data_IF_066398924289
#
_entry.id   IF_066398924289
#
_cell.length_a   1.000
_cell.length_b   1.000
_cell.length_c   1.000
_cell.angle_alpha   90.00
_cell.angle_beta   90.00
_cell.angle_gamma   90.00
#
_symmetry.space_group_name_H-M   'P 1'
#
loop_
_entity.id
_entity.type
_entity.pdbx_description
1 polymer ?
#
# COMPACT_ATOMS: atom_id res chain seq x y z
N UNK A 1 42.26 6.74 14.48
CA UNK A 1 40.84 7.26 14.77
C UNK A 1 40.68 8.26 13.63
N UNK A 2 40.12 7.19 12.43
CA UNK A 2 39.87 8.07 11.11
C UNK A 2 38.28 7.40 10.46
N UNK A 3 37.54 6.42 11.71
CA UNK A 3 36.61 5.51 10.57
C UNK A 3 34.78 5.96 11.51
N UNK A 4 35.19 7.13 12.41
CA UNK A 4 33.60 7.69 13.20
C UNK A 4 33.09 8.22 12.44
N UNK A 5 33.37 9.35 11.24
CA UNK A 5 31.93 9.97 10.75
C UNK A 5 31.25 8.87 9.75
N UNK A 6 31.57 8.23 9.13
CA UNK A 6 30.85 7.00 8.35
C UNK A 6 29.57 6.37 9.00
N UNK A 7 30.29 5.63 9.99
CA UNK A 7 29.23 5.08 11.45
C UNK A 7 28.02 5.77 11.79
N UNK A 8 28.41 7.21 11.93
CA UNK A 8 27.69 7.98 12.60
C UNK A 8 26.27 8.12 11.22
N UNK A 9 27.03 8.84 10.09
CA UNK A 9 26.15 8.90 8.98
C UNK A 9 25.07 7.98 8.63
N UNK A 10 25.71 6.26 8.45
CA UNK A 10 25.00 5.41 8.26
C UNK A 10 24.18 4.60 9.38
N UNK A 11 24.30 5.55 10.57
CA UNK A 11 23.48 4.83 11.93
C UNK A 11 22.16 6.00 12.01
N UNK A 12 22.57 7.08 11.21
CA UNK A 12 21.56 7.92 11.46
C UNK A 12 20.82 7.75 10.39
N UNK A 13 20.68 7.65 9.13
CA UNK A 13 20.01 6.92 8.15
C UNK A 13 19.31 5.65 8.50
N UNK A 14 19.68 5.00 9.40
CA UNK A 14 19.11 4.25 10.01
C UNK A 14 18.25 4.12 11.44
N UNK A 15 18.31 4.97 11.60
CA UNK A 15 17.62 5.82 12.84
C UNK A 15 16.42 6.64 12.39
N UNK A 16 16.64 7.39 11.25
CA UNK A 16 15.27 8.01 10.77
C UNK A 16 14.76 7.22 10.29
N UNK A 17 14.94 5.90 9.94
CA UNK A 17 14.09 4.99 9.86
C UNK A 17 13.52 4.03 10.58
N UNK A 18 13.75 4.69 11.98
CA UNK A 18 13.36 3.50 13.43
C UNK A 18 12.06 4.60 14.16
N UNK A 19 11.60 5.14 13.57
CA UNK A 19 10.33 6.10 13.57
C UNK A 19 9.09 5.49 13.78
N UNK A 20 7.82 5.20 14.15
CA UNK A 20 6.96 4.23 13.95
C UNK A 20 6.57 4.57 12.28
N UNK A 21 6.66 3.95 11.47
CA UNK A 21 5.75 3.83 10.21
C UNK A 21 4.74 3.07 9.96
N UNK A 22 3.80 3.92 9.86
CA UNK A 22 2.72 2.94 9.40
C UNK A 22 2.42 2.89 8.50
N UNK A 23 3.16 3.06 7.12
CA UNK A 23 3.06 3.38 6.25
C UNK A 23 4.09 3.40 4.91
N UNK A 24 5.77 3.47 4.94
CA UNK A 24 6.61 3.56 4.23
C UNK A 24 7.25 2.23 3.96
N UNK A 25 7.06 0.77 4.48
CA UNK A 25 7.55 -0.47 4.78
C UNK A 25 7.05 -0.90 3.17
N UNK A 26 6.06 -0.42 2.87
CA UNK A 26 5.77 -1.24 1.31
C UNK A 26 6.44 -0.50 -0.12
N UNK A 27 6.85 1.20 0.11
CA UNK A 27 7.25 1.89 -0.68
C UNK A 27 8.48 1.57 -1.52
N UNK A 28 9.58 1.00 -0.23
CA UNK A 28 10.93 0.34 -0.50
C UNK A 28 10.94 -0.87 -1.11
N UNK A 29 10.93 -1.76 -0.48
CA UNK A 29 10.19 -3.34 -0.94
C UNK A 29 9.65 -3.20 -2.48
N UNK A 30 8.99 -3.07 -2.60
CA UNK A 30 8.07 -3.34 -4.00
C UNK A 30 9.20 -2.60 -5.26
N UNK A 31 9.91 -1.03 -5.51
CA UNK A 31 10.69 -0.83 -6.32
C UNK A 31 12.13 -1.33 -6.25
N UNK A 32 12.66 -2.02 -5.57
CA UNK A 32 13.83 -2.99 -5.55
C UNK A 32 13.46 -4.48 -5.96
N UNK A 33 12.26 -5.15 -5.79
CA UNK A 33 11.64 -6.01 -5.86
C UNK A 33 11.17 -6.22 -7.17
N UNK A 34 10.94 -5.21 -8.03
CA UNK A 34 10.04 -5.60 -8.86
C UNK A 34 11.46 -5.10 -10.18
N UNK A 35 12.13 -4.43 -9.61
CA UNK A 35 13.80 -4.43 -10.62
C UNK A 35 14.13 -5.20 -11.04
N UNK A 36 13.65 -6.64 -10.55
CA UNK A 36 14.61 -7.72 -10.64
C UNK A 36 14.15 -9.07 -11.41
N UNK A 37 12.71 -8.66 -11.29
CA UNK A 37 11.82 -9.81 -11.91
C UNK A 37 11.01 -9.19 -13.00
N UNK A 38 11.60 -9.23 -14.08
CA UNK A 38 11.13 -9.43 -15.51
C UNK A 38 10.93 -10.78 -16.51
N UNK A 39 10.18 -11.61 -15.86
CA UNK A 39 9.89 -12.99 -16.48
C UNK A 39 8.83 -12.68 -17.59
N UNK A 40 8.57 -12.22 -18.16
CA UNK A 40 8.01 -12.05 -19.54
C UNK A 40 6.83 -13.81 -19.41
N UNK A 41 5.42 -13.33 -19.76
CA UNK A 41 4.78 -14.53 -20.22
C UNK A 41 3.79 -14.08 -20.85
N UNK A 42 4.06 -14.47 -22.61
CA UNK A 42 3.30 -14.10 -23.47
C UNK A 42 2.87 -15.54 -23.54
N UNK A 43 1.36 -15.59 -23.72
CA UNK A 43 0.56 -16.50 -24.28
C UNK A 43 0.60 -16.97 -25.14
N UNK A 44 1.06 -17.99 -26.33
CA UNK A 44 0.68 -18.27 -27.29
C UNK A 44 -0.62 -18.48 -28.09
N UNK A 45 -1.34 -18.36 -29.28
CA UNK A 45 -2.48 -17.57 -29.42
C UNK A 45 -3.79 -18.98 -30.14
N UNK A 46 -4.83 -19.21 -30.13
CA UNK A 46 -5.88 -20.64 -30.68
C UNK A 46 -7.04 -19.49 -30.89
N UNK A 47 -7.18 -19.95 -32.22
CA UNK A 47 -8.78 -19.61 -32.51
C UNK A 47 -9.82 -20.04 -32.31
N UNK A 48 -11.11 -20.08 -32.54
CA UNK A 48 -12.07 -20.31 -32.80
C UNK A 48 -13.19 -20.75 -31.68
N UNK A 49 -14.75 -19.89 -31.11
CA UNK A 49 -15.33 -20.62 -31.69
C UNK A 49 -16.74 -19.92 -31.69
N UNK A 50 -17.03 -19.57 -33.07
CA UNK A 50 -18.70 -19.09 -33.28
C UNK A 50 -19.66 -20.30 -33.61
N UNK A 51 -19.84 -20.87 -31.95
CA UNK A 51 -21.08 -21.19 -32.08
C UNK A 51 -21.93 -21.86 -30.25
N UNK A 52 -22.38 -20.76 -30.16
CA UNK A 52 -23.17 -20.73 -28.97
C UNK A 52 -24.13 -19.58 -28.89
N UNK A 53 -25.63 -19.34 -29.52
CA UNK A 53 -26.42 -18.31 -28.73
C UNK A 53 -27.93 -18.98 -28.51
N UNK A 54 -27.73 -20.15 -28.38
CA UNK A 54 -28.99 -20.89 -28.25
C UNK A 54 -29.14 -21.24 -26.63
N UNK A 55 -27.40 -21.63 -25.93
CA UNK A 55 -27.83 -22.60 -24.55
C UNK A 55 -27.81 -21.57 -23.87
N UNK A 56 -27.86 -20.49 -23.94
CA UNK A 56 -27.19 -19.75 -22.76
C UNK A 56 -28.78 -18.92 -22.00
N UNK A 57 -30.09 -18.91 -23.05
CA UNK A 57 -31.53 -18.67 -22.24
C UNK A 57 -31.99 -19.76 -21.17
N UNK A 58 -31.38 -21.12 -22.23
CA UNK A 58 -32.08 -21.97 -21.19
C UNK A 58 -31.08 -22.18 -20.03
N UNK A 59 -29.38 -22.07 -19.91
CA UNK A 59 -28.95 -22.00 -18.70
C UNK A 59 -29.16 -21.28 -17.79
N UNK A 60 -29.75 -19.82 -18.32
CA UNK A 60 -30.07 -19.14 -17.28
C UNK A 60 -31.79 -19.00 -16.47
N UNK A 61 -32.33 -19.75 -16.89
CA UNK A 61 -33.65 -19.91 -16.52
C UNK A 61 -33.49 -21.37 -15.54
N UNK A 62 -32.63 -22.73 -15.95
CA UNK A 62 -32.10 -23.67 -14.57
C UNK A 62 -31.67 -22.97 -13.49
N UNK A 63 -30.65 -21.94 -13.54
CA UNK A 63 -30.00 -21.34 -12.49
C UNK A 63 -30.66 -20.82 -12.07
N UNK A 64 -31.78 -19.98 -12.57
CA UNK A 64 -32.70 -19.71 -11.48
C UNK A 64 -33.88 -20.21 -10.83
N UNK A 65 -34.55 -21.14 -11.47
CA UNK A 65 -35.56 -21.73 -11.17
C UNK A 65 -34.45 -22.86 -9.93
N UNK A 66 -33.25 -23.39 -9.77
CA UNK A 66 -32.55 -23.86 -8.90
C UNK A 66 -32.51 -23.19 -7.65
N UNK A 67 -32.28 -21.26 -7.66
CA UNK A 67 -32.09 -20.70 -7.10
C UNK A 67 -33.19 -20.55 -6.38
N UNK A 68 -34.27 -20.00 -6.63
CA UNK A 68 -35.87 -20.02 -6.64
C UNK A 68 -36.36 -21.58 -5.00
N UNK A 69 -36.49 -22.85 -6.32
CA UNK A 69 -36.32 -23.28 -5.28
C UNK A 69 -35.36 -23.74 -3.85
N UNK A 70 -34.52 -23.48 -3.41
CA UNK A 70 -33.34 -23.38 -2.79
C UNK A 70 -33.91 -22.04 -1.37
N UNK A 71 -34.32 -21.29 -2.22
CA UNK A 71 -34.77 -19.83 -1.04
C UNK A 71 -36.26 -20.36 -0.81
N UNK A 72 -37.08 -21.23 -1.35
CA UNK A 72 -38.42 -22.00 -0.76
C UNK A 72 -38.40 -22.68 -0.20
N UNK A 73 -37.43 -23.55 0.29
CA UNK A 73 -37.20 -25.05 0.34
C UNK A 73 -36.44 -24.01 2.18
N UNK A 74 -35.39 -23.31 1.98
CA UNK A 74 -35.13 -22.65 3.47
C UNK A 74 -36.08 -21.83 3.72
N UNK A 75 -36.91 -20.88 3.35
CA UNK A 75 -38.05 -20.57 4.42
C UNK A 75 -39.23 -21.81 4.62
N UNK A 76 -39.07 -23.16 4.35
CA UNK A 76 -40.29 -23.75 4.94
C UNK A 76 -41.69 -23.79 3.87
N UNK A 77 -41.72 -23.32 2.48
CA UNK A 77 -42.43 -22.93 1.92
C UNK A 77 -43.01 -23.91 0.88
N UNK A 78 -44.43 -24.42 1.12
CA UNK A 78 -44.90 -25.00 -0.11
C UNK A 78 -45.23 -23.92 -1.27
N UNK A 79 -44.95 -24.95 -2.85
CA UNK A 79 -45.48 -24.13 -4.35
C UNK A 79 -46.79 -23.24 -3.61
N UNK A 80 -47.41 -23.27 -3.36
CA UNK A 80 -49.06 -23.05 -2.77
C UNK A 80 -48.70 -22.05 -2.04
N UNK A 81 -48.13 -22.40 -1.18
CA UNK A 81 -48.27 -20.67 -0.40
C UNK A 81 -46.87 -19.68 -1.00
N UNK A 82 -45.84 -20.14 -1.55
CA UNK A 82 -45.25 -19.73 -2.42
C UNK A 82 -46.32 -18.48 -3.54
N UNK A 83 -47.23 -19.20 -4.06
CA UNK A 83 -48.08 -18.80 -5.15
C UNK A 83 -48.93 -17.75 -4.34
N UNK A 84 -49.28 -17.91 -3.26
CA UNK A 84 -49.99 -17.40 -2.65
C UNK A 84 -49.84 -15.75 -2.09
N UNK A 85 -48.44 -15.86 -1.52
CA UNK A 85 -47.58 -14.65 -1.32
C UNK A 85 -47.44 -13.94 -2.41
N UNK A 86 -46.90 -14.45 -3.48
CA UNK A 86 -46.59 -13.61 -4.97
C UNK A 86 -48.31 -13.12 -5.83
N UNK A 87 -49.22 -13.92 -4.89
CA UNK A 87 -50.68 -13.66 -5.64
C UNK A 87 -50.59 -14.25 -7.26
N UNK A 88 -49.89 -15.51 -7.55
CA UNK A 88 -50.09 -16.05 -8.54
C UNK A 88 -50.31 -17.04 -8.60
N UNK A 89 -51.02 -18.36 -9.71
CA UNK A 89 -51.32 -19.61 -9.45
C UNK A 89 -50.49 -20.47 -9.23
N UNK A 90 -50.76 -21.60 -8.20
CA UNK A 90 -49.55 -22.55 -8.29
C UNK A 90 -48.64 -22.88 -9.42
N UNK A 91 -49.76 -23.41 -10.81
CA UNK A 91 -49.31 -23.78 -11.54
C UNK A 91 -47.89 -22.31 -12.75
N UNK A 92 -47.95 -21.42 -12.54
CA UNK A 92 -46.74 -20.60 -12.76
C UNK A 92 -45.58 -20.66 -11.54
N UNK A 93 -45.73 -20.84 -10.41
CA UNK A 93 -44.38 -20.97 -9.43
C UNK A 93 -43.82 -22.09 -9.83
N UNK A 94 -44.85 -23.16 -10.54
CA UNK A 94 -44.22 -24.66 -10.89
C UNK A 94 -44.01 -24.58 -12.44
N UNK A 95 -43.82 -23.73 -13.13
CA UNK A 95 -43.32 -23.59 -14.31
C UNK A 95 -42.09 -22.80 -13.76
N UNK A 96 -41.75 -21.75 -13.19
CA UNK A 96 -40.76 -20.78 -12.83
C UNK A 96 -39.62 -22.08 -12.01
N UNK A 97 -40.06 -23.00 -10.96
CA UNK A 97 -39.32 -24.22 -10.78
C UNK A 97 -38.90 -25.42 -11.62
N UNK A 98 -39.43 -25.35 -13.25
CA UNK A 98 -39.36 -26.53 -14.12
C UNK A 98 -38.59 -25.58 -15.26
N UNK A 99 -38.38 -24.60 -15.23
CA UNK A 99 -37.18 -23.43 -15.87
C UNK A 99 -38.00 -23.29 -16.97
N UNK A 100 -39.28 -23.51 -17.04
CA UNK A 100 -40.29 -23.32 -18.51
C UNK A 100 -40.32 -22.20 -18.75
N UNK A 101 -40.81 -21.05 -17.87
CA UNK A 101 -40.57 -19.98 -18.21
C UNK A 101 -40.53 -18.67 -16.73
N UNK A 102 -39.04 -17.69 -17.55
CA UNK A 102 -39.34 -16.85 -16.19
C UNK A 102 -40.06 -15.68 -16.12
N UNK A 103 -40.30 -15.51 -14.86
CA UNK A 103 -41.07 -14.46 -13.95
C UNK A 103 -41.39 -13.14 -14.85
N UNK A 104 -41.96 -12.40 -14.97
CA UNK A 104 -42.07 -10.64 -15.68
C UNK A 104 -41.16 -10.01 -14.17
N UNK A 105 -40.64 -8.74 -15.01
CA UNK A 105 -39.93 -8.14 -14.34
C UNK A 105 -40.98 -7.57 -12.60
N UNK A 106 -42.20 -7.51 -12.82
CA UNK A 106 -42.96 -7.21 -11.76
C UNK A 106 -42.71 -8.44 -10.39
N UNK A 107 -42.99 -9.69 -11.00
CA UNK A 107 -42.97 -10.81 -10.22
C UNK A 107 -41.46 -10.57 -9.73
N UNK A 108 -40.51 -10.72 -10.15
CA UNK A 108 -39.10 -10.47 -9.66
C UNK A 108 -38.80 -9.95 -8.95
N UNK A 109 -39.24 -8.63 -8.91
CA UNK A 109 -39.06 -7.92 -8.14
C UNK A 109 -40.12 -8.32 -6.38
N UNK A 110 -41.57 -8.72 -6.97
CA UNK A 110 -42.24 -9.18 -5.34
C UNK A 110 -41.01 -10.20 -4.88
N UNK A 111 -40.74 -11.64 -5.91
CA UNK A 111 -39.46 -12.37 -5.29
C UNK A 111 -38.02 -11.85 -4.19
N UNK A 112 -37.61 -10.86 -5.13
CA UNK A 112 -36.56 -10.48 -4.64
C UNK A 112 -37.05 -9.91 -2.83
N UNK A 113 -38.30 -8.91 -2.67
CA UNK A 113 -38.38 -8.34 -1.80
C UNK A 113 -39.15 -9.26 -0.71
N UNK A 114 -39.91 -10.79 -1.24
CA UNK A 114 -40.22 -11.64 -0.53
C UNK A 114 -39.44 -12.64 0.33
N UNK A 115 -38.27 -13.02 -0.85
CA UNK A 115 -37.23 -13.60 -0.11
C UNK A 115 -35.59 -12.50 0.54
N UNK A 116 -36.03 -11.69 0.46
CA UNK A 116 -35.03 -10.62 0.95
C UNK A 116 -33.67 -10.70 0.81
N UNK A 117 -33.58 -11.08 -1.17
CA UNK A 117 -32.39 -11.15 -1.83
C UNK A 117 -32.00 -10.16 -3.29
N UNK A 118 -31.24 -9.74 -3.38
CA UNK A 118 -31.08 -8.68 -4.46
C UNK A 118 -31.67 -9.42 -5.85
N UNK A 119 -32.40 -8.76 -6.79
CA UNK A 119 -32.50 -8.96 -7.89
C UNK A 119 -31.62 -9.53 -9.02
N UNK A 120 -30.38 -8.74 -8.87
CA UNK A 120 -28.71 -9.25 -9.23
C UNK A 120 -28.76 -10.67 -8.60
N UNK A 121 -28.69 -11.15 -7.15
CA UNK A 121 -28.52 -12.80 -7.22
C UNK A 121 -29.20 -13.45 -7.92
N UNK A 122 -30.83 -13.10 -8.13
CA UNK A 122 -31.44 -14.04 -8.79
C UNK A 122 -31.53 -14.23 -10.38
N UNK A 123 -30.60 -12.97 -10.67
CA UNK A 123 -30.67 -13.26 -12.44
C UNK A 123 -29.12 -13.68 -12.65
N UNK A 124 -28.18 -13.51 -11.71
CA UNK A 124 -26.54 -13.79 -12.27
C UNK A 124 -26.70 -15.71 -12.10
N UNK A 125 -25.65 -15.77 -13.26
CA UNK A 125 -25.08 -17.24 -13.56
C UNK A 125 -24.16 -17.76 -12.74
N UNK A 126 -23.58 -17.14 -11.38
CA UNK A 126 -23.14 -17.39 -10.60
C UNK A 126 -23.52 -17.38 -9.33
N UNK A 127 -23.29 -19.37 -8.62
CA UNK A 127 -24.07 -19.50 -7.57
C UNK A 127 -23.28 -18.46 -6.00
N UNK A 128 -23.35 -17.03 -6.22
CA UNK A 128 -22.79 -16.34 -5.37
C UNK A 128 -23.67 -16.56 -3.80
N UNK A 129 -22.96 -16.47 -3.06
CA UNK A 129 -23.38 -16.27 -1.67
C UNK A 129 -24.74 -15.71 -0.92
N UNK A 130 -25.71 -15.49 -0.65
CA UNK A 130 -26.97 -15.07 -0.40
C UNK A 130 -27.00 -13.75 -0.35
N UNK A 131 -26.85 -12.82 -1.33
CA UNK A 131 -27.04 -11.55 -1.18
C UNK A 131 -27.96 -10.87 -0.55
N UNK A 132 -28.58 -10.65 0.73
CA UNK A 132 -29.70 -10.05 1.54
C UNK A 132 -30.11 -8.73 1.08
N UNK A 133 -31.22 -8.63 0.23
CA UNK A 133 -31.89 -7.05 0.25
C UNK A 133 -32.30 -6.79 1.23
N UNK A 134 -30.76 -5.51 2.21
CA UNK A 134 -30.88 -5.41 3.54
C UNK A 134 -31.76 -4.03 3.33
N UNK A 135 -33.22 -4.00 3.60
CA UNK A 135 -33.44 -3.17 3.96
C UNK A 135 -34.01 -2.94 5.43
N UNK A 136 -33.21 -2.27 6.27
CA UNK A 136 -33.12 -1.95 7.70
C UNK A 136 -32.18 -2.40 8.82
N UNK A 137 -30.99 -2.90 7.99
CA UNK A 137 -29.57 -2.45 8.53
C UNK A 137 -28.32 -2.06 7.70
N UNK A 138 -27.50 -1.16 8.50
CA UNK A 138 -26.39 -0.76 8.18
C UNK A 138 -25.48 -2.04 7.70
N UNK A 139 -25.25 -2.14 6.21
CA UNK A 139 -23.93 -2.30 5.45
C UNK A 139 -22.79 -1.61 6.07
N UNK A 140 -21.92 -2.06 7.14
CA UNK A 140 -21.16 -1.34 7.57
C UNK A 140 -19.95 -0.97 6.52
N UNK A 141 -20.48 -1.06 5.49
CA UNK A 141 -19.14 -1.27 4.58
C UNK A 141 -19.59 0.09 3.48
N UNK A 142 -18.08 1.03 4.11
CA UNK A 142 -18.76 2.96 3.78
C UNK A 142 -18.42 2.88 2.40
N UNK A 143 -19.54 3.69 1.94
CA UNK A 143 -19.45 3.82 -0.03
C UNK A 143 -18.77 5.37 0.20
N UNK A 144 -17.99 5.07 -0.93
CA UNK A 144 -17.17 6.48 -1.32
C UNK A 144 -17.65 7.07 -2.03
N UNK A 145 -18.19 8.32 -2.10
CA UNK A 145 -18.51 9.09 -3.08
C UNK A 145 -17.33 9.97 -3.65
N UNK A 146 -17.58 10.53 -5.15
CA UNK A 146 -17.48 11.04 -6.17
C UNK A 146 -16.45 12.06 -5.63
N UNK A 147 -17.53 13.06 -4.62
CA UNK A 147 -16.54 14.18 -3.58
C UNK A 147 -15.66 13.89 -3.15
N UNK A 148 -16.03 12.63 -1.75
CA UNK A 148 -15.05 12.49 -0.90
C UNK A 148 -13.91 11.60 -1.65
N UNK A 149 -13.77 11.13 -2.68
CA UNK A 149 -12.57 10.04 -3.19
C UNK A 149 -11.75 11.69 -4.04
N UNK A 150 -12.43 12.87 -4.78
CA UNK A 150 -11.48 13.82 -5.08
C UNK A 150 -10.86 15.07 -3.80
N UNK A 151 -11.75 14.93 -2.88
CA UNK A 151 -11.66 15.35 -1.16
C UNK A 151 -10.46 14.68 -0.87
N UNK A 152 -10.50 13.23 -0.45
CA UNK A 152 -9.08 12.45 -0.12
C UNK A 152 -8.01 12.96 -1.16
N UNK A 153 -7.76 12.66 -2.35
CA UNK A 153 -7.16 13.08 -3.64
C UNK A 153 -6.05 14.34 -3.43
N UNK A 154 -7.23 15.46 -2.88
CA UNK A 154 -6.76 17.02 -2.73
C UNK A 154 -6.01 17.05 -1.46
N UNK A 155 -6.49 16.23 -0.77
CA UNK A 155 -6.09 16.64 0.80
C UNK A 155 -4.27 15.66 0.69
N UNK A 156 -4.15 14.75 0.06
CA UNK A 156 -3.31 13.86 0.11
C UNK A 156 -2.60 14.35 -0.78
N UNK A 157 -2.43 14.98 -2.23
CA UNK A 157 -1.76 16.56 -2.51
C UNK A 157 -0.68 17.26 -1.95
N UNK A 158 -1.89 17.66 -0.80
CA UNK A 158 -1.24 18.91 -0.06
C UNK A 158 -0.65 18.16 1.36
N UNK A 159 -0.80 16.87 1.74
CA UNK A 159 -0.07 16.48 2.77
C UNK A 159 0.93 15.87 2.60
N UNK A 160 1.39 15.82 0.60
CA UNK A 160 2.38 15.18 0.23
C UNK A 160 3.66 16.27 0.80
N UNK A 161 3.04 18.14 0.58
CA UNK A 161 3.83 19.31 0.83
C UNK A 161 4.35 18.78 1.80
N UNK A 162 3.73 18.84 3.01
CA UNK A 162 4.34 19.13 4.07
C UNK A 162 4.95 18.03 4.88
N UNK A 163 4.49 16.66 4.32
CA UNK A 163 5.87 15.59 4.98
C UNK A 163 7.10 15.83 4.14
N UNK A 164 7.15 16.30 2.46
CA UNK A 164 8.38 16.88 1.80
C UNK A 164 8.97 17.91 2.38
N UNK A 165 8.54 18.88 3.12
CA UNK A 165 8.92 19.66 4.02
C UNK A 165 9.49 19.13 5.06
N UNK A 166 8.96 18.04 5.95
CA UNK A 166 9.47 17.80 6.84
C UNK A 166 11.10 16.69 6.71
N UNK A 167 10.47 16.01 5.84
CA UNK A 167 11.81 15.29 5.35
C UNK A 167 12.89 16.23 4.98
N UNK A 168 12.53 17.03 3.92
CA UNK A 168 13.75 17.98 3.85
C UNK A 168 14.13 19.05 4.87
N UNK A 169 13.34 19.52 5.90
CA UNK A 169 14.21 20.18 7.22
C UNK A 169 14.80 19.04 7.40
N UNK A 170 14.84 17.74 7.98
CA UNK A 170 15.71 16.76 8.74
C UNK A 170 16.64 16.27 7.65
N UNK A 171 16.63 16.44 6.60
CA UNK A 171 17.87 15.95 5.90
C UNK A 171 19.00 17.00 5.66
N UNK A 172 18.36 18.92 5.75
CA UNK A 172 18.84 19.84 6.23
C UNK A 172 19.43 20.56 7.36
N UNK A 173 18.83 19.38 8.26
CA UNK A 173 19.41 19.65 9.60
C UNK A 173 21.17 19.43 10.11
N UNK A 174 21.43 18.68 9.35
CA UNK A 174 22.86 18.85 9.14
C UNK A 174 23.62 19.54 8.89
N UNK A 175 23.56 20.41 7.87
CA UNK A 175 24.20 21.04 7.05
C UNK A 175 24.34 22.77 7.97
N UNK A 176 23.66 23.27 9.32
CA UNK A 176 23.95 23.98 9.63
C UNK A 176 25.09 23.69 10.91
N UNK A 177 25.19 22.58 11.05
CA UNK A 177 26.54 21.63 12.18
C UNK A 177 27.62 21.78 11.02
N UNK A 178 27.20 21.33 10.07
CA UNK A 178 28.83 21.20 9.47
C UNK A 178 29.52 22.61 8.70
N UNK A 179 28.33 23.44 8.22
CA UNK A 179 28.72 24.85 8.11
C UNK A 179 29.80 25.52 9.05
N UNK A 180 28.36 25.56 10.21
CA UNK A 180 29.00 26.43 11.21
C UNK A 180 30.62 26.01 12.31
N UNK A 181 30.92 24.79 12.20
CA UNK A 181 32.43 23.92 12.56
C UNK A 181 33.21 24.78 11.42
N UNK A 182 33.14 24.09 10.25
CA UNK A 182 33.61 24.63 9.15
C UNK A 182 34.47 25.79 9.13
N UNK A 183 33.31 26.62 9.27
CA UNK A 183 33.40 28.65 9.46
C UNK A 183 34.17 28.65 10.57
N UNK A 184 33.88 27.88 11.78
CA UNK A 184 34.96 28.48 12.99
C UNK A 184 36.39 27.77 12.88
N UNK A 185 36.65 26.51 12.21
CA UNK A 185 37.90 25.88 12.02
C UNK A 185 38.90 27.26 10.76
N UNK A 186 37.74 27.79 10.00
CA UNK A 186 38.47 28.34 9.10
C UNK A 186 38.87 30.06 9.73
N UNK A 187 38.04 30.01 10.49
CA UNK A 187 38.32 31.63 11.39
C UNK A 187 37.41 32.55 10.75
N UNK A 188 36.46 32.50 10.03
CA UNK A 188 35.79 33.31 9.52
C UNK A 188 34.34 33.42 10.39
N UNK A 189 34.08 32.84 11.02
CA UNK A 189 32.95 33.08 12.11
C UNK A 189 32.91 34.22 13.51
N UNK A 190 34.64 34.00 13.89
CA UNK A 190 34.98 35.06 14.48
C UNK A 190 34.66 34.31 15.43
N UNK A 191 34.06 33.20 16.16
CA UNK A 191 33.40 32.39 16.95
C UNK A 191 34.87 31.05 17.92
N UNK A 192 34.31 30.69 18.80
CA UNK A 192 35.14 29.87 19.26
C UNK A 192 34.85 28.32 19.02
N UNK A 193 35.52 27.28 18.34
CA UNK A 193 35.09 26.15 17.79
C UNK A 193 34.21 25.22 18.48
N UNK A 194 34.31 25.64 19.96
CA UNK A 194 33.29 24.80 21.02
C UNK A 194 31.90 25.32 20.57
N UNK A 195 32.11 26.75 21.02
CA UNK A 195 30.76 27.59 20.56
C UNK A 195 29.62 27.43 19.52
N UNK A 196 30.26 27.23 18.55
CA UNK A 196 30.13 27.06 16.69
C UNK A 196 29.62 25.79 16.68
N UNK A 197 30.25 24.82 17.53
CA UNK A 197 29.55 23.17 17.47
C UNK A 197 28.64 23.12 18.37
N UNK A 198 28.23 23.85 19.50
CA UNK A 198 26.83 23.54 20.53
C UNK A 198 26.32 24.81 19.70
N UNK A 199 26.17 25.37 19.20
CA UNK A 199 25.19 26.55 18.63
C UNK A 199 24.58 25.58 17.43
N UNK A 200 25.78 25.00 16.96
CA UNK A 200 24.95 23.87 15.47
C UNK A 200 24.45 22.96 15.93
N UNK A 201 24.27 22.27 17.50
CA UNK A 201 23.88 21.06 17.27
C UNK A 201 22.10 21.33 18.04
N UNK A 202 22.40 22.75 18.55
CA UNK A 202 20.90 23.65 19.39
C UNK A 202 20.08 23.63 17.79
N UNK A 203 20.73 24.02 16.97
CA UNK A 203 19.96 24.21 15.65
C UNK A 203 19.40 22.74 15.51
N UNK A 204 20.61 21.95 14.81
CA UNK A 204 19.86 20.90 14.15
C UNK A 204 18.81 20.01 14.98
N UNK A 205 19.01 20.02 16.14
CA UNK A 205 17.96 20.01 17.24
C UNK A 205 16.08 20.00 17.33
N UNK A 206 16.49 21.52 16.74
CA UNK A 206 15.17 22.77 16.64
C UNK A 206 15.13 22.40 15.57
N UNK A 207 15.85 22.19 13.99
CA UNK A 207 14.96 21.74 12.81
C UNK A 207 14.22 20.43 12.72
N UNK A 208 14.92 19.00 13.61
CA UNK A 208 14.87 18.13 13.44
C UNK A 208 13.03 17.55 14.30
N UNK A 209 13.08 18.16 15.19
CA UNK A 209 11.76 18.91 15.90
C UNK A 209 10.61 19.37 14.74
N UNK A 210 11.11 20.40 14.31
CA UNK A 210 10.41 21.34 13.43
C UNK A 210 9.77 20.25 12.28
N UNK A 211 10.59 19.32 11.66
CA UNK A 211 10.35 18.45 10.91
C UNK A 211 9.65 16.91 11.08
N UNK A 212 9.36 16.96 13.01
CA UNK A 212 8.63 15.86 13.55
C UNK A 212 7.23 16.27 13.56
N UNK A 213 7.53 17.46 14.07
CA UNK A 213 5.98 18.32 14.63
C UNK A 213 4.93 18.22 12.99
N UNK A 214 5.78 18.59 11.58
CA UNK A 214 5.15 18.80 10.42
C UNK A 214 4.59 17.11 10.56
N UNK A 215 5.46 16.10 10.67
CA UNK A 215 4.96 14.64 10.42
C UNK A 215 3.62 14.34 11.08
N UNK A 216 3.65 14.67 12.25
CA UNK A 216 2.45 13.82 13.33
C UNK A 216 1.48 15.39 13.19
N UNK A 217 1.48 16.48 12.78
CA UNK A 217 0.18 17.31 12.46
C UNK A 217 -0.36 16.54 11.12
N UNK A 218 0.58 16.12 9.94
CA UNK A 218 0.16 15.51 9.04
C UNK A 218 -0.61 14.29 9.48
N UNK A 219 -0.25 13.69 10.03
CA UNK A 219 -0.86 12.58 10.56
C UNK A 219 -2.25 12.91 11.94
N UNK A 220 -2.57 13.66 12.14
CA UNK A 220 -3.59 14.05 12.55
C UNK A 220 -4.43 14.15 12.01
N UNK A 221 -4.47 15.10 10.99
CA UNK A 221 -5.21 15.69 9.99
C UNK A 221 -5.57 14.86 8.82
N UNK A 222 -5.02 13.58 9.04
CA UNK A 222 -5.60 12.40 8.19
C UNK A 222 -6.73 11.28 8.71
N UNK A 223 -6.91 11.46 10.38
CA UNK A 223 -8.05 10.49 10.98
C UNK A 223 -9.45 10.62 9.92
N UNK A 224 -10.03 12.05 9.53
CA UNK A 224 -11.15 11.37 8.94
C UNK A 224 -11.02 10.78 7.52
N UNK A 225 -9.78 10.51 7.19
CA UNK A 225 -9.39 9.21 5.96
C UNK A 225 -9.15 7.91 6.33
N UNK A 226 -8.75 7.38 7.94
CA UNK A 226 -8.19 6.51 8.21
C UNK A 226 -9.19 5.04 7.50
N UNK A 227 -10.41 5.00 7.76
CA UNK A 227 -11.21 4.19 6.88
C UNK A 227 -10.64 3.69 5.64
N UNK A 228 -10.01 4.28 4.53
CA UNK A 228 -9.70 4.19 3.31
C UNK A 228 -8.32 3.46 3.54
N UNK A 229 -7.82 3.10 4.58
CA UNK A 229 -6.40 2.56 5.16
C UNK A 229 -7.02 1.29 5.91
N UNK A 230 -8.17 1.61 6.62
CA UNK A 230 -8.25 0.01 7.91
C UNK A 230 -9.61 -0.40 7.21
N UNK A 231 -10.16 -0.08 6.43
CA UNK A 231 -11.77 -0.68 6.38
C UNK A 231 -12.24 -1.64 5.32
N UNK A 232 -12.81 -2.28 4.45
CA UNK A 232 -13.28 -2.27 3.47
C UNK A 232 -14.40 -0.67 2.91
N UNK A 233 -14.37 -0.67 1.67
CA UNK A 233 -14.96 0.60 1.36
C UNK A 233 -15.33 0.20 -0.11
N UNK A 234 -16.41 0.55 -0.51
CA UNK A 234 -16.99 0.57 -1.90
C UNK A 234 -16.98 1.93 -2.57
N UNK A 235 -16.10 1.84 -3.74
CA UNK A 235 -16.75 3.05 -4.58
C UNK A 235 -17.33 3.08 -5.36
N UNK A 236 -18.42 4.30 -5.37
CA UNK A 236 -18.96 4.41 -5.83
C UNK A 236 -19.29 4.30 -7.66
N UNK A 237 -20.18 4.56 -8.72
CA UNK A 237 -19.95 4.16 -9.71
C UNK A 237 -19.36 5.54 -10.51
N UNK A 238 -18.27 5.62 -11.20
CA UNK A 238 -17.53 6.10 -11.85
C UNK A 238 -16.36 6.70 -11.10
N UNK A 239 -16.03 6.31 -10.17
CA UNK A 239 -15.15 6.85 -9.29
C UNK A 239 -13.70 5.53 -9.75
N UNK A 240 -14.05 4.66 -9.34
CA UNK A 240 -12.87 3.63 -10.28
C UNK A 240 -12.61 4.43 -11.77
N UNK A 241 -13.35 4.53 -12.72
CA UNK A 241 -13.14 5.54 -13.91
C UNK A 241 -12.42 6.27 -13.66
N UNK A 242 -12.92 7.14 -12.93
CA UNK A 242 -12.46 8.59 -13.01
C UNK A 242 -10.68 8.46 -12.13
N UNK A 243 -10.80 8.40 -11.19
CA UNK A 243 -8.87 7.75 -10.75
C UNK A 243 -8.35 7.02 -11.71
N UNK A 244 -8.81 5.51 -12.41
CA UNK A 244 -8.21 5.04 -13.03
C UNK A 244 -7.45 5.96 -14.27
N UNK A 245 -8.42 6.67 -14.84
CA UNK A 245 -7.88 7.88 -15.98
C UNK A 245 -7.30 8.42 -15.31
N UNK A 246 -7.54 8.85 -14.40
CA UNK A 246 -6.12 10.22 -13.61
C UNK A 246 -4.89 9.23 -13.35
N UNK A 247 -4.80 8.41 -13.10
CA UNK A 247 -4.00 7.69 -12.58
C UNK A 247 -2.70 7.07 -13.74
N UNK A 248 -3.61 6.78 -15.21
CA UNK A 248 -3.24 6.88 -16.59
C UNK A 248 -2.52 7.83 -17.07
N UNK A 249 -3.32 9.21 -16.68
CA UNK A 249 -2.50 10.11 -17.14
C UNK A 249 -1.65 10.88 -16.62
N UNK A 250 -1.16 9.83 -15.13
CA UNK A 250 -0.51 10.61 -14.22
C UNK A 250 0.93 9.57 -14.35
N UNK A 251 0.51 8.94 -15.03
CA UNK A 251 1.56 7.72 -15.23
C UNK A 251 3.11 8.31 -15.77
N UNK A 252 3.06 8.67 -16.80
CA UNK A 252 4.42 8.91 -17.55
C UNK A 252 4.98 10.74 -16.34
N UNK A 253 4.16 11.51 -15.80
CA UNK A 253 4.93 11.77 -14.96
C UNK A 253 5.44 11.79 -13.93
N UNK A 254 4.66 10.43 -13.14
CA UNK A 254 5.30 9.08 -12.12
C UNK A 254 6.47 8.89 -12.52
N UNK A 255 6.88 8.12 -13.67
CA UNK A 255 7.68 7.55 -13.86
C UNK A 255 9.17 8.53 -14.47
N UNK A 256 8.79 9.51 -15.43
CA UNK A 256 9.78 11.01 -15.24
C UNK A 256 10.15 11.34 -13.99
N UNK A 257 9.40 11.63 -13.24
CA UNK A 257 9.68 12.34 -11.45
C UNK A 257 10.88 11.76 -10.72
N UNK A 258 10.54 9.69 -10.81
CA UNK A 258 11.00 8.70 -10.22
C UNK A 258 12.68 8.96 -10.66
N UNK A 259 12.62 8.62 -12.42
CA UNK A 259 13.73 8.93 -13.04
C UNK A 259 14.93 9.68 -12.39
N UNK A 260 13.85 10.87 -12.74
CA UNK A 260 14.68 12.28 -12.48
C UNK A 260 15.51 12.28 -10.89
N UNK A 261 14.11 12.09 -9.89
CA UNK A 261 14.57 12.13 -8.55
C UNK A 261 15.83 11.11 -7.97
N UNK A 262 16.17 9.81 -8.64
CA UNK A 262 16.98 8.72 -8.49
C UNK A 262 18.17 9.49 -9.17
N UNK A 263 17.99 9.78 -10.63
CA UNK A 263 19.77 10.65 -11.57
C UNK A 263 19.94 11.26 -10.27
N UNK A 264 19.10 12.54 -9.63
CA UNK A 264 19.37 13.69 -9.02
C UNK A 264 19.86 13.33 -7.55
N UNK A 265 19.73 11.97 -6.69
CA UNK A 265 20.51 11.23 -5.83
C UNK A 265 21.55 10.20 -6.12
N UNK A 266 21.76 9.95 -7.23
CA UNK A 266 23.14 9.48 -7.56
C UNK A 266 23.69 10.26 -7.79
N UNK A 267 23.53 11.53 -8.60
CA UNK A 267 24.55 12.28 -9.09
C UNK A 267 24.55 13.19 -7.87
N UNK A 268 24.31 13.39 -6.90
CA UNK A 268 24.38 14.25 -5.71
C UNK A 268 25.49 13.93 -4.93
N UNK A 269 26.44 12.77 -5.12
CA UNK A 269 27.92 12.02 -4.93
C UNK A 269 28.91 12.77 -5.22
N UNK A 270 28.72 13.41 -7.02
CA UNK A 270 29.63 14.16 -7.51
C UNK A 270 29.78 15.42 -6.59
N UNK A 271 29.67 16.42 -6.42
CA UNK A 271 30.39 16.95 -4.83
C UNK A 271 31.65 16.45 -3.96
N UNK A 272 31.23 15.09 -3.58
CA UNK A 272 31.70 15.13 -2.69
C UNK A 272 32.74 14.24 -2.61
N UNK A 273 33.01 13.79 -4.28
CA UNK A 273 34.51 12.91 -5.11
C UNK A 273 35.13 14.64 -5.74
N UNK A 274 34.30 15.54 -5.86
CA UNK A 274 35.36 16.93 -6.26
C UNK A 274 35.91 17.78 -5.20
N UNK A 275 34.91 17.67 -4.06
CA UNK A 275 35.87 17.64 -2.55
C UNK A 275 37.27 17.57 -2.32
N UNK A 276 37.35 16.27 -2.50
CA UNK A 276 38.56 15.56 -2.01
C UNK A 276 40.05 15.78 -3.56
N UNK A 277 39.61 16.71 -4.27
CA UNK A 277 40.65 17.08 -5.26
C UNK A 277 41.26 18.63 -4.39
N UNK A 278 39.52 19.49 -4.25
CA UNK A 278 40.51 21.03 -3.07
C UNK A 278 41.22 20.55 -1.85
N UNK A 279 42.47 21.38 -1.67
CA UNK A 279 43.23 20.98 -0.17
C UNK A 279 42.60 21.71 0.70
N UNK A 280 41.55 22.60 0.32
CA UNK A 280 40.76 23.33 1.55
C UNK A 280 40.04 23.19 2.05
N UNK A 281 40.07 22.81 3.61
CA UNK A 281 39.23 22.05 4.33
C UNK A 281 37.57 22.35 4.14
N UNK A 282 37.85 24.26 3.94
CA UNK A 282 36.02 24.86 4.30
C UNK A 282 35.34 24.21 2.77
N UNK A 283 35.98 24.23 1.78
CA UNK A 283 35.55 23.95 0.47
C UNK A 283 34.98 22.61 0.47
N UNK A 284 35.44 21.84 1.25
CA UNK A 284 35.22 19.90 1.06
C UNK A 284 34.13 20.17 1.98
N UNK A 285 33.84 20.91 3.02
CA UNK A 285 33.10 20.71 3.95
C UNK A 285 31.48 21.68 3.10
N UNK A 286 31.61 22.89 2.64
CA UNK A 286 30.66 23.01 1.37
C UNK A 286 29.98 22.77 0.27
N UNK A 287 31.18 21.64 -0.47
CA UNK A 287 30.75 20.63 -1.14
C UNK A 287 29.70 19.57 -0.60
N UNK A 288 30.41 18.89 0.13
CA UNK A 288 29.34 17.76 1.44
C UNK A 288 27.90 18.75 1.70
N UNK A 289 27.89 19.88 1.98
CA UNK A 289 26.72 20.54 2.20
C UNK A 289 25.73 20.40 1.23
N UNK A 290 26.13 20.74 -0.24
CA UNK A 290 25.36 20.77 -1.59
C UNK A 290 25.05 19.00 -1.98
N UNK A 291 26.29 18.44 -1.48
CA UNK A 291 25.83 17.17 -1.51
C UNK A 291 24.41 16.01 -0.96
N UNK A 292 23.80 16.80 0.44
CA UNK A 292 22.89 16.80 1.61
C UNK A 292 21.39 17.91 0.65
N UNK A 293 21.74 18.83 0.05
CA UNK A 293 21.30 19.87 -0.27
C UNK A 293 20.37 18.88 -1.65
N UNK A 294 21.41 18.22 -2.74
CA UNK A 294 20.89 17.95 -3.93
C UNK A 294 20.17 16.61 -3.62
N UNK A 295 20.69 15.91 -2.33
CA UNK A 295 19.77 14.64 -1.77
C UNK A 295 18.82 14.76 -1.56
N UNK A 296 18.77 16.11 -0.32
CA UNK A 296 17.27 16.58 -0.22
C UNK A 296 15.96 16.56 -1.00
N UNK A 297 16.73 17.62 -2.12
CA UNK A 297 15.74 17.89 -3.59
C UNK A 297 14.90 16.34 -3.90
N UNK A 298 15.90 15.39 -4.29
CA UNK A 298 15.71 14.15 -4.61
C UNK A 298 14.86 13.41 -4.04
N UNK A 299 14.98 13.22 -2.44
CA UNK A 299 13.76 12.78 -1.59
C UNK A 299 12.51 13.59 -1.67
N UNK A 300 12.04 14.61 -1.90
CA UNK A 300 11.12 15.68 -2.02
C UNK A 300 10.35 15.32 -3.02
N UNK A 301 11.11 15.09 -4.37
CA UNK A 301 10.56 14.76 -5.38
C UNK A 301 10.08 13.10 -5.42
N UNK A 302 10.36 12.28 -4.51
CA UNK A 302 9.83 11.04 -4.32
C UNK A 302 8.87 11.21 -3.62
N UNK A 303 8.48 11.86 -2.74
CA UNK A 303 7.53 12.51 -1.78
C UNK A 303 6.42 12.94 -2.38
N UNK A 304 6.55 13.56 -3.43
CA UNK A 304 5.58 14.53 -3.76
C UNK A 304 5.04 13.66 -4.59
N UNK A 305 5.69 12.91 -5.98
CA UNK A 305 4.98 12.21 -6.81
C UNK A 305 4.50 10.84 -6.16
N UNK A 306 5.60 10.13 -5.11
CA UNK A 306 4.96 8.93 -4.98
C UNK A 306 3.65 9.04 -3.70
N UNK A 307 3.92 9.96 -2.99
CA UNK A 307 2.50 10.19 -2.47
C UNK A 307 0.92 10.25 -3.19
N UNK A 308 1.32 10.64 -4.00
CA UNK A 308 0.19 11.05 -5.41
C UNK A 308 -0.23 9.45 -6.20
N UNK A 309 0.98 9.28 -6.50
CA UNK A 309 0.77 7.39 -7.61
C UNK A 309 -0.09 6.75 -5.92
N UNK A 310 0.44 6.87 -5.18
CA UNK A 310 0.08 5.50 -3.51
C UNK A 310 -1.59 5.89 -4.08
N UNK A 311 -2.34 7.73 -3.65
CA UNK A 311 -3.23 7.77 -3.10
C UNK A 311 -4.72 7.48 -4.18
N UNK A 312 -4.03 7.51 -5.65
CA UNK A 312 -4.88 6.40 -6.60
C UNK A 312 -4.65 4.91 -6.25
N UNK A 313 -4.11 4.39 -6.34
CA UNK A 313 -3.78 3.01 -6.00
C UNK A 313 -4.86 2.60 -4.52
N UNK A 314 -3.84 3.54 -3.58
CA UNK A 314 -5.53 3.05 -2.70
C UNK A 314 -7.05 3.42 -3.22
N UNK A 315 -6.98 4.65 -3.70
CA UNK A 315 -8.84 4.05 -4.21
C UNK A 315 -9.33 3.33 -5.32
N UNK A 316 -8.00 2.97 -6.04
CA UNK A 316 -8.30 1.52 -6.63
C UNK A 316 -8.30 -0.10 -6.54
N UNK A 317 -7.87 0.28 -4.94
CA UNK A 317 -8.08 -1.13 -4.34
C UNK A 317 -7.19 -2.07 -5.16
N UNK A 318 -6.28 -1.79 -5.99
CA UNK A 318 -5.14 -2.53 -6.76
C UNK A 318 -4.08 -3.79 -5.71
N UNK A 319 -4.04 -4.75 -5.99
CA UNK A 319 -3.31 -5.63 -5.41
C UNK A 319 -2.38 -5.37 -4.07
N UNK A 320 -1.62 -4.68 -3.91
CA UNK A 320 -0.75 -3.90 -2.77
C UNK A 320 -1.94 -2.81 -1.81
N UNK A 321 -2.94 -2.72 -2.01
CA UNK A 321 -4.01 -1.97 -1.34
C UNK A 321 -4.98 -2.70 -1.41
N UNK A 322 -5.29 -3.94 -1.96
CA UNK A 322 -7.01 -4.53 -1.62
C UNK A 322 -6.92 -5.43 -0.11
N UNK A 323 -8.03 -4.86 -0.01
CA UNK A 323 -8.28 -5.72 1.87
C UNK A 323 -7.98 -6.55 1.79
N UNK A 324 -8.47 -7.79 0.77
CA UNK A 324 -8.79 -9.07 1.09
C UNK A 324 -7.33 -10.15 1.38
N UNK A 325 -5.89 -8.64 0.46
CA UNK A 325 -4.82 -9.39 0.45
C UNK A 325 -3.52 -8.64 1.85
N UNK A 326 -4.60 -7.72 2.33
CA UNK A 326 -3.89 -7.11 4.20
C UNK A 326 -4.21 -8.11 4.95
N UNK A 327 -4.76 -8.94 4.87
CA UNK A 327 -5.48 -9.73 5.91
C UNK A 327 -4.73 -11.29 5.92
N UNK A 328 -4.49 -11.63 4.31
CA UNK A 328 -3.17 -12.54 4.24
C UNK A 328 -1.68 -12.81 4.48
N UNK A 329 -1.38 -11.28 4.55
CA UNK A 329 -0.20 -10.57 5.04
C UNK A 329 -0.10 -10.10 6.21
N UNK A 330 -1.30 -9.77 6.97
CA UNK A 330 -1.32 -9.90 8.67
C UNK A 330 -0.52 -11.05 9.16
N UNK A 331 -0.78 -12.13 8.56
CA UNK A 331 -0.11 -13.19 8.97
C UNK A 331 1.62 -13.56 8.74
N UNK A 332 1.95 -12.88 7.53
CA UNK A 332 3.36 -13.32 7.01
C UNK A 332 3.67 -12.25 7.99
N UNK A 333 3.28 -10.90 8.12
CA UNK A 333 3.84 -9.72 8.82
C UNK A 333 4.05 -9.87 10.55
N UNK A 334 3.25 -11.01 10.51
CA UNK A 334 3.33 -11.27 11.95
C UNK A 334 4.24 -12.22 12.16
N UNK A 335 4.69 -13.43 11.19
CA UNK A 335 5.52 -14.34 11.47
C UNK A 335 7.06 -13.51 10.90
N UNK A 336 6.79 -12.57 10.47
CA UNK A 336 8.22 -12.07 9.94
C UNK A 336 8.75 -11.09 11.17
N UNK A 337 8.11 -10.20 11.43
CA UNK A 337 8.02 -9.80 12.91
C UNK A 337 8.44 -10.20 14.08
N UNK A 338 7.91 -11.87 14.10
CA UNK A 338 8.72 -12.65 15.27
C UNK A 338 9.90 -13.50 14.65
N UNK A 339 10.17 -13.35 13.51
CA UNK A 339 11.49 -13.57 12.92
C UNK A 339 12.91 -13.33 13.55
N UNK A 340 12.31 -11.51 12.76
CA UNK A 340 13.55 -10.92 12.66
C UNK A 340 13.39 -10.48 14.90
N UNK A 341 12.49 -10.18 14.95
CA UNK A 341 12.96 -10.29 16.90
C UNK A 341 13.50 -11.84 17.55
N UNK A 342 13.19 -12.85 16.82
CA UNK A 342 14.11 -13.99 17.37
C UNK A 342 15.43 -14.02 16.78
N UNK A 343 15.53 -13.74 15.66
CA UNK A 343 17.08 -13.57 15.33
C UNK A 343 18.13 -12.79 16.03
N UNK A 344 17.56 -11.11 16.48
CA UNK A 344 18.24 -10.38 17.20
C UNK A 344 18.31 -10.97 18.36
N UNK A 345 17.63 -11.60 19.05
CA UNK A 345 17.82 -11.99 20.27
C UNK A 345 18.90 -13.42 20.23
N UNK A 346 19.02 -14.36 19.11
CA UNK A 346 20.06 -14.86 19.10
C UNK A 346 21.55 -14.45 18.28
N UNK A 347 21.47 -13.31 17.85
CA UNK A 347 22.42 -12.14 17.61
C UNK A 347 23.02 -11.74 19.03
N UNK A 348 22.20 -11.31 19.92
CA UNK A 348 22.74 -10.83 20.87
C UNK A 348 23.28 -11.46 21.73
N UNK A 349 22.24 -12.62 22.29
CA UNK A 349 22.73 -13.61 22.72
C UNK A 349 24.33 -14.69 22.93
N UNK A 350 24.08 -14.98 21.97
CA UNK A 350 25.48 -15.36 21.30
C UNK A 350 26.57 -14.17 21.41
N UNK A 351 26.26 -13.12 20.77
CA UNK A 351 27.58 -11.94 20.67
C UNK A 351 27.52 -11.55 22.13
N UNK A 352 27.00 -11.82 23.08
CA UNK A 352 27.45 -11.03 24.78
C UNK A 352 27.79 -12.62 25.34
N UNK A 353 27.39 -13.93 25.19
CA UNK A 353 28.21 -14.77 25.85
C UNK A 353 29.29 -15.53 25.34
N UNK A 354 29.57 -15.03 23.68
CA UNK A 354 30.90 -15.37 23.37
C UNK A 354 32.02 -14.50 23.59
N UNK A 355 31.60 -13.16 23.45
CA UNK A 355 32.60 -11.99 23.57
C UNK A 355 32.71 -11.66 21.78
N UNK A 356 32.70 -12.02 20.83
CA UNK A 356 33.18 -12.66 19.71
C UNK A 356 32.68 -11.96 18.90
N UNK A 357 32.63 -10.27 18.67
CA UNK A 357 31.46 -9.91 18.08
C UNK A 357 32.21 -9.61 16.65
N UNK A 358 33.55 -10.60 16.35
CA UNK A 358 33.90 -10.59 15.12
C UNK A 358 33.51 -11.72 14.29
N UNK A 359 33.08 -12.72 14.24
CA UNK A 359 32.28 -13.89 14.01
C UNK A 359 30.91 -14.26 14.09
N UNK A 360 30.18 -13.28 15.15
CA UNK A 360 29.24 -13.71 15.36
C UNK A 360 27.83 -12.67 14.17
N UNK A 361 28.64 -11.95 13.43
CA UNK A 361 27.88 -11.70 12.52
C UNK A 361 27.47 -12.44 11.48
N UNK A 362 28.18 -13.59 11.21
CA UNK A 362 27.39 -14.71 10.10
C UNK A 362 25.96 -15.26 10.25
N UNK A 363 25.46 -14.93 11.75
CA UNK A 363 23.69 -14.85 11.94
C UNK A 363 23.28 -14.12 11.04
N UNK A 364 24.03 -12.91 9.82
CA UNK A 364 22.93 -12.06 9.77
C UNK A 364 22.81 -12.84 8.15
N UNK A 365 24.09 -13.10 7.22
CA UNK A 365 23.63 -13.29 6.41
C UNK A 365 22.46 -14.42 6.61
N UNK A 366 22.96 -16.25 7.26
CA UNK A 366 22.29 -16.78 7.77
C UNK A 366 20.94 -16.93 7.87
N UNK A 367 20.49 -15.76 8.35
CA UNK A 367 19.29 -15.69 8.60
C UNK A 367 18.42 -14.28 7.38
N UNK A 368 19.09 -14.21 6.76
CA UNK A 368 18.59 -13.54 5.38
C UNK A 368 18.20 -14.72 4.52
N UNK A 369 19.18 -15.28 4.30
CA UNK A 369 18.57 -17.01 3.56
C UNK A 369 17.50 -17.97 3.90
N UNK A 370 17.62 -18.02 5.56
CA UNK A 370 16.81 -18.87 6.06
C UNK A 370 15.52 -18.10 5.99
N UNK A 371 15.07 -16.41 6.12
CA UNK A 371 14.12 -15.80 5.64
C UNK A 371 13.61 -15.71 4.43
N UNK A 372 13.95 -16.33 2.81
CA UNK A 372 14.05 -16.03 2.06
C UNK A 372 13.11 -17.55 1.93
N UNK A 373 13.68 -18.40 2.58
CA UNK A 373 13.32 -19.88 2.07
C UNK A 373 11.69 -19.84 3.29
N UNK A 374 12.05 -19.73 4.34
CA UNK A 374 10.35 -19.27 5.36
C UNK A 374 9.63 -18.89 4.16
N UNK A 375 9.53 -17.37 3.66
CA UNK A 375 8.55 -16.38 2.65
C UNK A 375 8.08 -17.54 1.62
N UNK A 376 8.88 -18.05 0.92
CA UNK A 376 8.55 -18.87 -0.31
C UNK A 376 7.69 -20.32 0.40
N UNK A 377 7.64 -20.61 1.93
CA UNK A 377 7.23 -21.84 2.27
C UNK A 377 5.80 -21.67 2.51
N UNK A 378 5.85 -20.09 3.02
CA UNK A 378 4.72 -19.60 3.77
C UNK A 378 3.78 -18.91 2.38
N UNK A 379 4.70 -19.02 0.99
CA UNK A 379 3.35 -18.65 -0.11
C UNK A 379 2.68 -20.14 -1.17
N UNK A 380 3.69 -20.81 -0.93
CA UNK A 380 3.51 -22.22 -1.51
C UNK A 380 1.90 -22.64 -0.08
N UNK A 381 1.75 -21.98 1.31
CA UNK A 381 1.23 -23.22 2.18
C UNK A 381 -0.14 -22.10 1.81
N UNK A 382 -0.10 -20.35 1.72
CA UNK A 382 -1.21 -19.94 1.20
C UNK A 382 -2.23 -20.72 0.06
N UNK A 383 -1.13 -20.48 -1.06
CA UNK A 383 -1.52 -21.03 -2.08
C UNK A 383 -2.56 -22.70 -2.18
N UNK A 384 -1.94 -23.36 -1.21
CA UNK A 384 -2.54 -24.54 -1.44
C UNK A 384 -3.61 -24.39 -0.90
N UNK A 385 -3.85 -23.08 0.46
CA UNK A 385 -5.56 -23.06 1.08
C UNK A 385 -6.66 -22.65 0.02
N UNK A 386 -5.90 -21.92 -0.80
CA UNK A 386 -6.82 -21.16 -1.83
C UNK A 386 -7.36 -22.48 -2.86
N UNK A 387 -6.75 -23.64 -3.19
CA UNK A 387 -7.45 -24.95 -4.36
C UNK A 387 -7.69 -25.79 -2.79
N UNK A 388 -9.25 -25.66 -2.54
CA UNK A 388 -9.41 -27.25 -1.63
C UNK A 388 -9.78 -28.43 -2.75
N UNK A 389 -10.19 -28.52 -3.97
CA UNK A 389 -10.72 -29.19 -4.72
C UNK A 389 -9.66 -29.35 -6.07
N UNK A 390 -8.47 -29.69 -5.44
CA UNK A 390 -7.23 -30.23 -6.31
C UNK A 390 -6.61 -31.33 -6.40
#
# INVERSE_FOLDING_TARGET
MRRAPFLFLARFVSLAFSLPQPQVDKFQAAVWWRATVFSGKLDPGGQLTTLCRTNHMEERAMIFADKLIRLRKKNGWSQEELAEKLNVSRQAVSKWESAQTVPELEKLLQLSALFGVTTDYLLKDELEAEEYTRDGGESNVKHISLAQAQEFLRWRQKAAVLIAAGAFLCIMAVTPLLLLSAAAEAGMAGMAEEAAAAVGLCLLVVLVTAGVALFVWCGFKNAPFEFIDSEPFEAEYGVHGMVAEKKKSYRDTYAACNIAATCLCILSLIPLFLGIFFKDSFFQMVLLCVTFLLAAVGVVMFILCGVRWASMGKLLQEADYAYCEKEKNGAKEAVARAYWSLTVAVYLGWSFLSGRWGITWIVWPLAGILYAVLSNILQLVAWKKEDPNR
#
